data_IF_449553034789
#
_entry.id   IF_449553034789
#
_cell.length_a   1.000
_cell.length_b   1.000
_cell.length_c   1.000
_cell.angle_alpha   90.00
_cell.angle_beta   90.00
_cell.angle_gamma   90.00
#
_symmetry.space_group_name_H-M   'P 1'
#
loop_
_entity.id
_entity.type
_entity.pdbx_description
1 polymer ?
#
# COMPACT_ATOMS: atom_id res chain seq x y z
N UNK A 1 34.45 10.78 -1.05
CA UNK A 1 33.58 11.51 -0.46
C UNK A 1 31.88 11.17 -1.23
N UNK A 2 31.08 10.40 -1.03
CA UNK A 2 29.81 10.48 -1.28
C UNK A 2 29.15 11.32 -2.26
N UNK A 3 28.71 11.48 -3.34
CA UNK A 3 27.70 12.23 -3.79
C UNK A 3 26.10 12.22 -3.33
N UNK A 4 26.07 12.70 -2.47
CA UNK A 4 24.08 12.16 -2.50
C UNK A 4 23.46 13.04 -3.41
N UNK A 5 22.58 12.21 -3.99
CA UNK A 5 21.84 12.30 -5.40
C UNK A 5 20.27 12.22 -4.20
N UNK A 6 20.12 13.74 -4.39
CA UNK A 6 18.75 14.24 -3.71
C UNK A 6 17.80 12.98 -4.68
N UNK A 7 16.71 12.37 -4.29
CA UNK A 7 15.72 11.59 -5.14
C UNK A 7 14.88 12.50 -5.12
N UNK A 8 14.45 13.52 -6.28
CA UNK A 8 13.33 14.61 -6.21
C UNK A 8 12.42 13.82 -6.32
N UNK A 9 11.29 13.32 -5.90
CA UNK A 9 9.90 12.43 -6.27
C UNK A 9 9.31 13.62 -7.03
N UNK A 10 9.11 13.39 -8.50
CA UNK A 10 8.38 14.18 -9.52
C UNK A 10 6.98 13.82 -8.99
N UNK A 11 6.19 15.00 -8.38
CA UNK A 11 4.71 14.83 -8.05
C UNK A 11 3.79 15.28 -9.33
N UNK A 12 3.93 13.76 -9.92
CA UNK A 12 2.63 13.73 -11.02
C UNK A 12 1.21 13.26 -10.08
N UNK A 13 0.77 14.05 -9.87
CA UNK A 13 -0.30 13.71 -9.14
C UNK A 13 -1.29 13.04 -9.73
N UNK A 14 -1.34 12.00 -10.09
CA UNK A 14 -1.98 11.15 -10.61
C UNK A 14 -3.44 10.47 -9.96
N UNK A 15 -4.70 11.32 -9.97
CA UNK A 15 -5.72 11.05 -8.53
C UNK A 15 -5.89 9.19 -9.07
N UNK A 16 -6.23 9.16 -7.47
CA UNK A 16 -6.30 7.52 -7.39
C UNK A 16 -7.33 7.05 -7.92
N UNK A 17 -8.62 7.30 -8.12
CA UNK A 17 -9.02 6.80 -9.44
C UNK A 17 -8.99 6.69 -10.48
N UNK A 18 -8.21 7.46 -11.17
CA UNK A 18 -7.77 7.22 -12.27
C UNK A 18 -6.69 6.14 -12.70
N UNK A 19 -5.47 6.05 -11.72
CA UNK A 19 -4.52 5.11 -11.76
C UNK A 19 -5.14 3.85 -10.50
N UNK A 20 -7.26 3.76 -10.36
CA UNK A 20 -7.48 2.48 -10.03
C UNK A 20 -8.59 1.91 -10.77
N UNK A 21 -8.64 3.15 -12.11
CA UNK A 21 -9.34 2.46 -13.55
C UNK A 21 -8.48 2.29 -14.21
N UNK A 22 -7.11 2.23 -14.06
CA UNK A 22 -5.75 1.72 -14.50
C UNK A 22 -5.49 0.21 -14.51
N UNK A 23 -5.79 -0.13 -13.10
CA UNK A 23 -5.77 -1.81 -12.61
C UNK A 23 -7.08 -2.07 -12.22
N UNK A 24 -7.16 -3.59 -13.01
CA UNK A 24 -8.74 -4.41 -13.13
C UNK A 24 -8.92 -4.53 -11.89
N UNK A 25 -8.31 -3.91 -10.57
CA UNK A 25 -8.98 -4.22 -8.70
C UNK A 25 -8.72 -2.90 -8.31
N UNK A 26 -9.83 -2.71 -7.21
CA UNK A 26 -9.39 -1.87 -5.63
C UNK A 26 -8.56 -2.58 -5.19
N UNK A 27 -8.49 -1.49 -4.30
CA UNK A 27 -7.71 -1.72 -3.14
C UNK A 27 -8.54 -2.44 -2.13
N UNK A 28 -9.29 -2.18 -2.07
CA UNK A 28 -10.75 -2.80 -1.17
C UNK A 28 -10.89 -4.53 -1.73
N UNK A 29 -10.98 -4.56 -2.92
CA UNK A 29 -11.00 -5.75 -3.04
C UNK A 29 -10.01 -6.81 -2.48
N UNK A 30 -8.84 -6.20 -2.95
CA UNK A 30 -7.42 -6.77 -2.39
C UNK A 30 -7.08 -7.30 -0.66
N UNK A 31 -8.09 -6.25 0.03
CA UNK A 31 -8.19 -6.60 1.47
C UNK A 31 -8.98 -7.20 1.92
N UNK A 32 -10.31 -7.77 1.10
CA UNK A 32 -11.37 -8.41 1.40
C UNK A 32 -10.40 -9.84 1.32
N UNK A 33 -10.14 -9.99 -0.09
CA UNK A 33 -9.25 -10.82 -0.47
C UNK A 33 -8.17 -11.85 0.25
N UNK A 34 -7.53 -10.36 1.02
CA UNK A 34 -6.78 -10.99 2.13
C UNK A 34 -6.98 -11.73 3.50
N UNK A 35 -8.49 -11.51 3.60
CA UNK A 35 -9.07 -11.44 4.73
C UNK A 35 -9.56 -13.15 4.79
N UNK A 36 -9.74 -13.56 3.79
CA UNK A 36 -10.02 -14.89 3.61
C UNK A 36 -9.17 -15.50 3.64
N UNK A 37 -8.58 -17.20 4.07
CA UNK A 37 -7.61 -17.99 4.16
C UNK A 37 -8.62 -19.35 4.19
N UNK A 38 -7.45 -20.13 3.27
CA UNK A 38 -7.66 -21.45 3.70
C UNK A 38 -8.27 -21.64 1.97
N UNK A 39 -9.03 -22.79 2.08
CA UNK A 39 -9.84 -23.42 1.16
C UNK A 39 -10.79 -22.13 0.45
N UNK A 40 -11.45 -21.39 1.08
CA UNK A 40 -11.90 -20.28 0.85
C UNK A 40 -11.51 -19.47 0.03
N UNK A 41 -10.51 -19.08 0.33
CA UNK A 41 -9.36 -18.23 -0.57
C UNK A 41 -9.38 -18.54 -1.94
N UNK A 42 -9.15 -19.62 -2.29
CA UNK A 42 -8.49 -20.56 -3.38
C UNK A 42 -10.30 -20.82 -4.30
N UNK A 43 -11.33 -20.83 -3.45
CA UNK A 43 -12.51 -21.13 -4.53
C UNK A 43 -12.61 -19.44 -4.93
N UNK A 44 -12.80 -18.51 -3.82
CA UNK A 44 -13.29 -17.08 -4.40
C UNK A 44 -12.07 -16.32 -5.46
N UNK A 45 -11.07 -17.03 -5.30
CA UNK A 45 -10.68 -16.58 -6.32
C UNK A 45 -10.13 -16.85 -7.56
N UNK A 46 -10.37 -18.19 -7.73
CA UNK A 46 -10.99 -18.91 -9.03
C UNK A 46 -12.08 -18.52 -9.71
N UNK A 47 -12.64 -17.96 -8.71
CA UNK A 47 -14.37 -17.72 -9.19
C UNK A 47 -14.33 -16.40 -9.97
N UNK A 48 -13.65 -15.30 -9.26
CA UNK A 48 -13.43 -14.07 -9.27
C UNK A 48 -12.70 -13.67 -10.39
N UNK A 49 -11.56 -14.14 -10.30
CA UNK A 49 -10.15 -13.73 -10.92
C UNK A 49 -9.33 -14.59 -11.79
N UNK A 50 -10.02 -15.79 -12.35
CA UNK A 50 -9.68 -16.72 -12.92
C UNK A 50 -8.47 -17.24 -12.38
N UNK A 51 -8.16 -17.24 -11.23
CA UNK A 51 -7.07 -17.85 -10.29
C UNK A 51 -5.78 -16.99 -10.20
N UNK A 52 -4.68 -17.41 -9.68
CA UNK A 52 -3.44 -16.30 -9.68
C UNK A 52 -2.73 -15.93 -11.08
N UNK A 53 -3.55 -16.13 -12.35
CA UNK A 53 -3.05 -16.10 -13.70
C UNK A 53 -3.73 -14.41 -13.94
N UNK A 54 -5.06 -14.85 -13.88
CA UNK A 54 -5.71 -13.54 -13.95
C UNK A 54 -5.76 -12.22 -12.79
N UNK A 55 -5.68 -12.37 -11.53
CA UNK A 55 -5.43 -11.42 -10.78
C UNK A 55 -3.27 -11.09 -11.08
N UNK A 56 -3.13 -11.69 -11.63
CA UNK A 56 -1.12 -11.22 -11.91
C UNK A 56 -1.85 -9.91 -13.55
N UNK A 57 -2.82 -10.04 -14.24
CA UNK A 57 -3.14 -9.81 -15.70
C UNK A 57 -3.98 -8.75 -15.24
N UNK A 58 -4.73 -8.38 -13.98
CA UNK A 58 -5.69 -7.25 -13.47
C UNK A 58 -4.55 -6.60 -12.27
N UNK A 59 -3.60 -6.91 -12.16
CA UNK A 59 -2.06 -6.24 -11.48
C UNK A 59 -1.08 -5.66 -12.54
N UNK A 60 -1.30 -6.11 -13.54
CA UNK A 60 -0.69 -5.88 -14.49
C UNK A 60 1.10 -6.23 -14.06
N UNK A 61 1.31 -7.42 -13.43
CA UNK A 61 2.24 -7.88 -12.80
C UNK A 61 2.47 -9.63 -13.49
N UNK A 62 3.77 -9.53 -13.48
CA UNK A 62 4.33 -10.43 -14.06
C UNK A 62 4.44 -11.85 -13.04
N UNK A 63 3.66 -12.77 -13.43
CA UNK A 63 3.59 -13.60 -11.97
C UNK A 63 5.77 -14.51 -11.73
N UNK A 64 6.44 -14.60 -12.55
CA UNK A 64 7.29 -15.01 -12.15
C UNK A 64 8.73 -14.05 -12.88
N UNK A 65 8.61 -13.15 -13.07
CA UNK A 65 9.46 -11.83 -13.30
C UNK A 65 9.15 -11.08 -12.58
N UNK A 66 8.13 -10.77 -11.99
CA UNK A 66 7.84 -9.92 -10.99
C UNK A 66 7.50 -7.81 -11.87
N UNK A 67 7.76 -7.21 -11.06
CA UNK A 67 7.43 -5.96 -12.06
C UNK A 67 8.92 -5.56 -12.06
N UNK A 68 8.88 -4.49 -13.10
CA UNK A 68 10.04 -3.87 -13.91
C UNK A 68 10.23 -2.39 -13.18
N UNK A 69 11.93 -2.14 -12.77
CA UNK A 69 11.99 -0.97 -11.88
C UNK A 69 12.15 0.20 -12.79
N UNK A 70 10.75 0.38 -13.25
CA UNK A 70 10.52 1.45 -13.89
C UNK A 70 9.69 2.33 -12.94
N UNK A 71 10.09 3.99 -12.44
CA UNK A 71 10.31 4.97 -11.99
C UNK A 71 8.40 5.24 -12.01
N UNK A 72 8.12 5.21 -13.42
CA UNK A 72 6.58 5.76 -13.59
C UNK A 72 5.77 5.14 -13.25
N UNK A 73 5.51 3.65 -13.64
CA UNK A 73 4.63 2.45 -13.12
C UNK A 73 5.11 2.40 -11.18
N UNK A 74 6.00 2.18 -10.72
CA UNK A 74 5.64 2.65 -9.53
C UNK A 74 5.06 3.83 -8.56
N UNK A 75 5.31 4.83 -9.53
CA UNK A 75 4.38 6.00 -9.09
C UNK A 75 3.05 6.11 -9.14
N UNK A 76 2.95 5.28 -10.26
CA UNK A 76 1.18 5.01 -10.29
C UNK A 76 0.61 4.23 -9.69
N UNK A 77 1.65 2.80 -9.22
CA UNK A 77 1.09 1.64 -8.37
C UNK A 77 1.14 2.81 -6.66
N UNK A 78 2.17 3.36 -6.44
CA UNK A 78 2.07 4.09 -5.42
C UNK A 78 0.52 5.11 -4.80
N UNK A 79 0.28 5.61 -5.98
CA UNK A 79 -0.88 6.33 -6.27
C UNK A 79 -2.34 5.86 -6.10
N UNK A 80 -2.37 4.23 -6.41
CA UNK A 80 -3.46 3.45 -6.69
C UNK A 80 -3.50 2.85 -5.22
N UNK A 81 -2.42 2.08 -4.68
CA UNK A 81 -2.63 1.26 -3.74
C UNK A 81 -1.85 1.79 -2.58
N UNK A 82 -1.25 2.88 -2.66
CA UNK A 82 -0.33 3.62 -1.55
C UNK A 82 0.74 2.90 -1.14
N UNK A 83 1.21 3.63 -0.06
CA UNK A 83 2.53 3.17 0.12
C UNK A 83 2.74 1.93 1.22
N UNK A 84 3.99 0.96 0.87
CA UNK A 84 4.06 0.00 2.10
C UNK A 84 4.94 0.10 3.56
N UNK A 85 4.18 1.73 3.66
CA UNK A 85 4.61 2.12 5.08
C UNK A 85 3.76 2.03 6.37
N UNK A 86 4.21 1.21 6.99
CA UNK A 86 3.78 0.90 8.32
C UNK A 86 3.31 2.25 9.17
N UNK A 87 2.16 3.31 9.55
CA UNK A 87 2.17 4.49 9.62
C UNK A 87 2.52 4.14 11.31
N UNK A 88 3.72 4.81 11.92
CA UNK A 88 4.52 5.26 13.21
C UNK A 88 3.37 5.41 14.31
N UNK A 89 2.73 4.74 15.46
CA UNK A 89 1.82 5.16 16.13
C UNK A 89 2.66 6.73 16.85
N UNK A 90 2.22 7.65 16.23
CA UNK A 90 2.41 8.87 16.93
C UNK A 90 2.72 8.55 18.44
N UNK A 91 3.84 9.07 18.45
CA UNK A 91 4.42 8.81 20.00
C UNK A 91 3.73 10.16 20.58
N UNK A 92 3.40 10.18 22.28
CA UNK A 92 2.74 10.77 22.77
C UNK A 92 4.00 12.10 22.93
N UNK A 93 3.53 13.66 22.81
CA UNK A 93 4.11 14.35 23.03
C UNK A 93 4.71 15.22 24.04
N UNK A 94 5.82 15.26 24.26
CA UNK A 94 6.27 15.41 25.43
C UNK A 94 5.81 16.32 26.37
N UNK A 95 5.03 17.40 25.87
CA UNK A 95 4.06 18.02 26.37
C UNK A 95 3.04 17.32 26.91
N UNK A 96 2.39 16.71 26.42
CA UNK A 96 1.21 15.71 26.89
C UNK A 96 1.95 14.85 27.79
N UNK A 97 2.86 14.33 27.87
CA UNK A 97 3.54 13.52 29.24
C UNK A 97 3.99 14.59 30.19
N UNK A 98 4.30 15.92 29.97
CA UNK A 98 4.44 16.75 31.23
C UNK A 98 2.85 17.02 32.07
N UNK A 99 1.94 17.57 30.96
CA UNK A 99 0.81 17.91 31.49
C UNK A 99 0.13 16.69 32.17
N UNK A 100 0.36 15.29 32.06
CA UNK A 100 -0.39 14.23 32.58
C UNK A 100 0.34 13.81 33.80
N UNK A 101 1.65 14.25 33.84
CA UNK A 101 2.54 13.83 35.25
C UNK A 101 2.18 15.14 36.26
N UNK A 102 1.60 16.10 35.76
CA UNK A 102 1.04 17.06 36.43
C UNK A 102 -0.33 17.05 37.28
N UNK A 103 -0.99 16.15 36.19
CA UNK A 103 -2.36 15.91 36.59
C UNK A 103 -2.22 15.10 37.46
N UNK A 104 -1.57 13.73 37.29
CA UNK A 104 -1.36 12.36 38.04
C UNK A 104 -0.92 13.00 39.46
N UNK A 105 -0.82 13.54 40.05
CA UNK A 105 -0.31 14.26 41.34
C UNK A 105 -1.03 13.29 42.47
N UNK A 106 -0.48 12.05 42.52
CA UNK A 106 -0.96 11.02 43.80
C UNK A 106 -0.30 11.45 44.82
N UNK A 107 -0.71 12.81 45.81
CA UNK A 107 -0.82 12.34 47.20
C UNK A 107 -2.23 12.66 47.99
#
# INVERSE_FOLDING_TARGET
>A
MAKKKNFTVGSNDVSAEEAEREFGISLQELKTLMNIRGRESLRELNETYDGFSGLGYKLKTNLITGLSDDKTDLAIRIAAFGRNEIPQKPSKTFLHFCFNHFKNRTV
#
